data_IF_092472311427
#
_entry.id   IF_092472311427
#
_cell.length_a   1.000
_cell.length_b   1.000
_cell.length_c   1.000
_cell.angle_alpha   90.00
_cell.angle_beta   90.00
_cell.angle_gamma   90.00
#
_symmetry.space_group_name_H-M   'P 1'
#
loop_
_entity.id
_entity.type
_entity.pdbx_description
1 polymer ?
#
# COMPACT_ATOMS: atom_id res chain seq x y z
N UNK A 1 17.58 -37.97 -9.95
CA UNK A 1 17.77 -36.91 -11.23
C UNK A 1 16.63 -35.85 -11.03
N UNK A 2 15.47 -35.92 -9.85
CA UNK A 2 14.23 -35.20 -9.65
C UNK A 2 14.49 -33.29 -9.05
N UNK A 3 15.51 -33.15 -8.26
CA UNK A 3 15.80 -32.50 -7.25
C UNK A 3 16.53 -31.57 -7.78
N UNK A 4 17.08 -31.35 -8.80
CA UNK A 4 18.29 -30.59 -9.64
C UNK A 4 17.20 -29.77 -10.58
N UNK A 5 16.23 -30.27 -11.01
CA UNK A 5 15.26 -29.63 -11.97
C UNK A 5 14.81 -28.63 -11.01
N UNK A 6 14.30 -28.38 -9.90
CA UNK A 6 13.52 -27.93 -8.64
C UNK A 6 14.44 -26.42 -8.80
N UNK A 7 15.85 -26.64 -8.39
CA UNK A 7 16.60 -26.27 -8.08
C UNK A 7 17.03 -25.21 -9.31
N UNK A 8 17.14 -25.36 -10.28
CA UNK A 8 17.43 -25.13 -12.01
C UNK A 8 16.55 -23.63 -12.05
N UNK A 9 14.85 -24.67 -11.72
CA UNK A 9 13.82 -23.36 -12.09
C UNK A 9 13.63 -21.92 -11.19
N UNK A 10 14.30 -22.55 -9.96
CA UNK A 10 14.23 -21.66 -9.05
C UNK A 10 15.44 -20.61 -9.02
N UNK A 11 16.40 -20.99 -9.84
CA UNK A 11 17.52 -20.33 -10.32
C UNK A 11 17.01 -19.22 -11.22
N UNK A 12 16.72 -20.01 -12.58
CA UNK A 12 15.87 -19.34 -13.57
C UNK A 12 14.37 -18.24 -12.82
N UNK A 13 13.59 -18.23 -12.41
CA UNK A 13 12.74 -17.72 -11.78
C UNK A 13 13.54 -16.43 -11.01
N UNK A 14 14.26 -16.64 -10.40
CA UNK A 14 15.35 -15.70 -9.48
C UNK A 14 15.87 -14.55 -11.20
N UNK A 15 16.79 -15.08 -11.53
CA UNK A 15 16.91 -14.44 -12.78
C UNK A 15 16.05 -13.72 -13.62
N UNK A 16 15.12 -14.47 -13.74
CA UNK A 16 13.51 -13.28 -14.49
C UNK A 16 13.05 -12.34 -13.50
N UNK A 17 13.20 -12.58 -12.32
CA UNK A 17 12.97 -11.58 -10.91
C UNK A 17 13.93 -10.33 -11.16
N UNK A 18 14.99 -10.69 -11.23
CA UNK A 18 16.12 -9.73 -11.84
C UNK A 18 15.69 -8.80 -13.18
N UNK A 19 15.22 -9.12 -13.95
CA UNK A 19 15.04 -8.38 -15.08
C UNK A 19 13.72 -7.50 -14.86
N UNK A 20 12.79 -7.74 -13.87
CA UNK A 20 11.70 -6.99 -13.40
C UNK A 20 12.20 -5.89 -12.80
N UNK A 21 12.16 -4.65 -13.42
CA UNK A 21 12.35 -3.20 -12.93
C UNK A 21 11.78 -2.55 -11.78
N UNK A 22 12.82 -3.54 -10.40
CA UNK A 22 12.01 -2.55 -9.08
C UNK A 22 12.38 -1.33 -9.21
N UNK A 23 11.12 -0.73 -8.92
CA UNK A 23 11.01 1.09 -8.88
C UNK A 23 12.48 1.03 -7.40
N UNK A 24 12.75 2.42 -8.07
CA UNK A 24 14.00 2.35 -7.29
C UNK A 24 13.28 2.96 -5.30
N UNK A 25 14.60 2.62 -4.79
CA UNK A 25 13.91 2.84 -3.17
C UNK A 25 13.94 3.93 -2.89
N UNK A 26 13.49 5.06 -3.06
CA UNK A 26 13.49 6.63 -3.12
C UNK A 26 12.04 7.02 -3.64
N UNK A 27 11.76 6.13 -5.00
CA UNK A 27 10.20 6.13 -5.50
C UNK A 27 8.95 5.76 -4.67
N UNK A 28 9.78 3.96 -3.82
CA UNK A 28 8.97 3.58 -3.05
C UNK A 28 8.74 4.26 -1.79
N UNK A 29 9.67 4.84 -1.12
CA UNK A 29 9.55 6.19 -0.18
C UNK A 29 8.32 7.07 -0.43
N UNK A 30 8.56 7.91 -1.38
CA UNK A 30 7.71 9.01 -2.08
C UNK A 30 5.93 8.57 -1.72
N UNK A 31 5.98 7.19 -2.96
CA UNK A 31 4.46 6.84 -2.53
C UNK A 31 4.10 6.73 -1.75
N UNK A 32 4.72 6.06 -0.87
CA UNK A 32 4.23 5.92 0.90
C UNK A 32 3.90 7.00 1.44
N UNK A 33 4.60 8.18 1.14
CA UNK A 33 4.39 9.10 2.10
C UNK A 33 3.02 9.87 1.48
N UNK A 34 3.04 9.99 0.49
CA UNK A 34 1.93 10.48 -0.74
C UNK A 34 0.67 9.57 0.36
N UNK A 35 0.74 8.11 -0.39
CA UNK A 35 -0.44 7.64 0.58
C UNK A 35 -1.01 7.67 2.24
N UNK A 36 0.28 8.13 2.88
CA UNK A 36 -0.12 8.58 4.15
C UNK A 36 -0.54 10.00 4.84
N UNK A 37 -0.23 10.50 3.53
CA UNK A 37 -0.48 12.08 3.50
C UNK A 37 -2.05 12.05 3.15
N UNK A 38 -2.35 11.71 2.04
CA UNK A 38 -4.02 11.56 0.98
C UNK A 38 -4.70 10.69 2.74
N UNK A 39 -4.21 9.52 3.17
CA UNK A 39 -5.13 8.90 4.26
C UNK A 39 -5.56 9.79 5.79
N UNK A 40 -4.92 10.18 5.75
CA UNK A 40 -4.90 11.69 7.09
C UNK A 40 -5.10 12.51 6.51
N UNK A 41 -5.85 12.80 5.51
CA UNK A 41 -6.51 13.83 5.13
C UNK A 41 -8.42 13.50 5.11
N UNK A 42 -8.24 12.11 4.01
CA UNK A 42 -9.43 11.68 4.21
C UNK A 42 -10.17 11.06 5.25
N UNK A 43 -9.38 10.90 6.23
CA UNK A 43 -9.52 10.52 7.74
C UNK A 43 -9.86 11.75 8.37
N UNK A 44 -9.36 13.10 8.47
CA UNK A 44 -10.11 14.34 9.13
C UNK A 44 -10.93 14.41 8.60
N UNK A 45 -11.12 14.83 7.06
CA UNK A 45 -12.49 14.78 6.45
C UNK A 45 -13.59 13.98 7.17
N UNK A 46 -13.57 13.01 6.94
CA UNK A 46 -14.43 11.80 7.29
C UNK A 46 -14.81 11.52 8.61
N UNK A 47 -13.95 12.25 9.72
CA UNK A 47 -13.99 12.29 10.98
C UNK A 47 -14.57 13.86 11.66
N UNK A 48 -15.03 14.97 11.01
CA UNK A 48 -15.41 15.92 10.71
C UNK A 48 -16.63 16.02 10.32
N UNK A 49 -17.07 15.34 9.44
CA UNK A 49 -18.29 14.62 8.83
C UNK A 49 -18.93 14.13 9.83
N UNK A 50 -18.65 12.93 10.56
CA UNK A 50 -18.91 12.21 11.59
C UNK A 50 -19.11 12.90 12.43
N UNK A 51 -18.53 13.82 12.79
CA UNK A 51 -18.82 14.71 14.79
C UNK A 51 -19.71 15.69 14.57
N UNK A 52 -19.63 16.16 13.05
CA UNK A 52 -21.18 16.77 12.51
C UNK A 52 -22.05 16.43 12.53
N UNK A 53 -22.46 14.98 11.82
CA UNK A 53 -23.33 14.30 11.80
C UNK A 53 -24.19 13.91 13.00
N UNK A 54 -23.39 13.50 14.04
CA UNK A 54 -23.82 12.80 15.26
C UNK A 54 -23.89 14.09 16.32
N UNK A 55 -23.28 15.26 16.42
CA UNK A 55 -23.58 16.46 17.30
C UNK A 55 -25.27 16.97 16.74
N UNK A 56 -25.29 17.12 15.47
CA UNK A 56 -26.67 17.77 14.33
C UNK A 56 -27.80 16.09 15.12
N UNK A 57 -27.71 15.05 14.85
CA UNK A 57 -28.48 14.35 15.43
C UNK A 57 -28.80 14.11 16.40
N UNK A 58 -27.48 14.51 17.58
CA UNK A 58 -28.05 14.43 18.82
C UNK A 58 -28.85 15.27 19.34
N UNK A 59 -29.19 16.72 18.92
CA UNK A 59 -29.81 17.44 19.25
C UNK A 59 -31.19 17.96 18.52
N UNK A 60 -31.09 16.78 17.76
CA UNK A 60 -32.74 16.80 16.84
C UNK A 60 -33.79 15.18 17.54
N UNK A 61 -32.29 14.57 17.76
CA UNK A 61 -33.11 13.16 18.71
C UNK A 61 -33.17 13.35 20.19
#
# INVERSE_FOLDING_TARGET
>A
MEMKKVLDYFREAKAELKRVTWPTKQQLWYSTIVVIVVSLIAAAYLGLVDVLLTGVLSRII
#
